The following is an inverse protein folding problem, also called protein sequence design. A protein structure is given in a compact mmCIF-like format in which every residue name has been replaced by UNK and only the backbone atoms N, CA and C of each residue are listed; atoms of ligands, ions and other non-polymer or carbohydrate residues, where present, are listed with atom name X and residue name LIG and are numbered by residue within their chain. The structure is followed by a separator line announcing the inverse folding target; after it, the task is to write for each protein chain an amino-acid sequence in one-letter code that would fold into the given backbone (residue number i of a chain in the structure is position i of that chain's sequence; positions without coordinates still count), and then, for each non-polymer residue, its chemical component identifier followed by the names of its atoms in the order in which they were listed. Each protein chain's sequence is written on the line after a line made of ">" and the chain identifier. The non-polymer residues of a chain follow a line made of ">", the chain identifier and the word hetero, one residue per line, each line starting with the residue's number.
data_IF_703938779185
#
_entry.id   IF_703938779185
#
_cell.length_a   1.000
_cell.length_b   1.000
_cell.length_c   1.000
_cell.angle_alpha   90.00
_cell.angle_beta   90.00
_cell.angle_gamma   90.00
#
_symmetry.space_group_name_H-M   'P 1'
#
loop_
_entity.id
_entity.type
_entity.pdbx_description
1 polymer ?
#
# COMPACT_ATOMS: atom_id res chain seq x y z
N UNK A 1 -31.79 -45.73 -9.93
CA UNK A 1 -32.66 -45.75 -8.70
C UNK A 1 -31.73 -44.44 -7.78
N UNK A 2 -32.97 -43.66 -7.61
CA UNK A 2 -32.81 -42.81 -6.74
C UNK A 2 -31.60 -42.25 -5.53
N UNK A 3 -31.40 -41.03 -5.20
CA UNK A 3 -31.32 -39.80 -4.68
C UNK A 3 -30.95 -39.85 -3.40
N UNK A 4 -30.54 -39.07 -2.88
CA UNK A 4 -31.24 -38.01 -2.23
C UNK A 4 -30.16 -36.60 -2.29
N UNK A 5 -30.52 -35.33 -2.25
CA UNK A 5 -29.85 -34.55 -1.61
C UNK A 5 -30.13 -33.76 -0.19
N UNK A 6 -29.80 -33.10 0.13
CA UNK A 6 -29.50 -32.28 1.65
C UNK A 6 -28.91 -31.35 1.43
N UNK A 7 -29.60 -30.31 2.22
CA UNK A 7 -29.16 -28.94 2.09
C UNK A 7 -29.30 -28.37 3.70
N UNK A 8 -28.55 -27.46 4.25
CA UNK A 8 -28.83 -27.11 5.61
C UNK A 8 -28.08 -25.28 5.15
N UNK A 9 -29.55 -25.24 5.88
CA UNK A 9 -29.37 -23.66 6.07
C UNK A 9 -29.62 -23.44 7.74
N UNK A 10 -28.45 -22.46 7.84
CA UNK A 10 -28.26 -21.80 9.39
C UNK A 10 -27.52 -21.02 9.69
N UNK A 11 -27.42 -19.69 10.15
CA UNK A 11 -28.67 -18.78 10.86
C UNK A 11 -28.08 -17.74 10.98
N UNK A 12 -28.91 -16.23 10.49
CA UNK A 12 -28.64 -14.77 11.11
C UNK A 12 -28.15 -14.84 12.73
N UNK A 13 -27.41 -14.31 12.84
CA UNK A 13 -27.37 -13.75 14.44
C UNK A 13 -26.83 -11.83 14.13
N UNK A 14 -27.84 -10.89 14.58
CA UNK A 14 -27.52 -9.70 14.34
C UNK A 14 -27.49 -9.37 15.86
N UNK A 15 -26.19 -8.78 16.59
CA UNK A 15 -26.32 -8.53 18.02
C UNK A 15 -26.01 -6.84 17.23
N UNK A 16 -26.43 -6.35 18.54
CA UNK A 16 -27.15 -4.48 18.25
C UNK A 16 -26.10 -4.01 18.99
N UNK A 17 -26.24 -2.73 18.95
CA UNK A 17 -25.55 -1.87 19.35
C UNK A 17 -25.64 -1.17 21.13
N UNK A 18 -24.93 -1.10 21.79
CA UNK A 18 -24.47 -0.04 22.88
C UNK A 18 -24.28 0.87 22.94
N UNK A 19 -24.80 2.06 23.13
CA UNK A 19 -24.27 3.39 22.73
C UNK A 19 -24.03 4.05 24.91
N UNK A 20 -22.53 4.15 24.66
CA UNK A 20 -22.50 4.71 25.92
C UNK A 20 -21.79 6.42 25.92
N UNK A 21 -23.09 7.05 25.61
CA UNK A 21 -22.89 8.70 25.84
C UNK A 21 -22.49 8.73 27.59
N UNK A 22 -21.68 9.64 27.64
CA UNK A 22 -21.51 10.18 29.12
C UNK A 22 -22.26 11.95 29.29
N UNK A 23 -23.32 11.92 30.13
CA UNK A 23 -24.10 12.63 30.60
C UNK A 23 -23.82 14.43 31.00
N UNK A 24 -24.14 15.30 30.58
CA UNK A 24 -23.73 16.37 31.32
C UNK A 24 -24.31 17.47 30.73
N UNK A 25 -25.12 17.63 31.81
CA UNK A 25 -26.20 18.94 32.17
C UNK A 25 -26.82 19.83 31.56
N UNK A 26 -28.11 20.17 31.56
CA UNK A 26 -29.48 21.18 31.09
C UNK A 26 -28.80 22.78 30.89
N UNK A 27 -28.99 23.57 29.55
CA UNK A 27 -30.86 24.04 30.10
C UNK A 27 -31.19 24.94 28.76
N UNK A 28 -32.57 25.02 28.12
CA UNK A 28 -32.51 25.74 26.82
C UNK A 28 -33.35 27.17 26.99
N UNK A 29 -32.41 27.95 25.90
CA UNK A 29 -32.66 29.51 26.19
C UNK A 29 -33.33 29.61 24.57
N UNK A 30 -34.38 30.84 24.74
CA UNK A 30 -35.09 31.05 23.19
C UNK A 30 -34.80 31.55 21.84
N UNK A 31 -35.06 31.75 20.57
CA UNK A 31 -34.67 31.46 19.38
C UNK A 31 -34.23 32.85 18.93
N UNK A 32 -33.23 32.92 18.74
CA UNK A 32 -33.05 34.28 17.61
C UNK A 32 -31.75 34.64 16.83
N UNK A 33 -32.23 34.86 15.55
CA UNK A 33 -31.31 34.91 14.69
C UNK A 33 -30.72 34.25 14.09
N UNK A 34 -31.42 33.42 12.74
CA UNK A 34 -30.25 32.53 11.60
C UNK A 34 -29.59 33.25 11.08
N UNK A 35 -28.44 33.56 10.94
CA UNK A 35 -27.80 34.56 10.01
C UNK A 35 -26.89 32.98 8.96
N UNK A 36 -27.48 33.19 7.70
CA UNK A 36 -26.36 32.60 7.07
C UNK A 36 -25.56 33.12 6.18
N UNK A 37 -24.60 32.66 6.29
CA UNK A 37 -23.50 32.99 5.00
C UNK A 37 -22.13 32.08 5.71
N UNK A 38 -21.95 31.03 5.09
CA UNK A 38 -21.03 31.18 3.80
C UNK A 38 -19.14 31.41 4.28
N UNK A 39 -18.76 30.16 4.89
CA UNK A 39 -17.42 30.31 4.69
C UNK A 39 -16.66 29.04 4.31
N UNK A 40 -16.65 28.41 3.32
CA UNK A 40 -15.15 27.52 2.79
C UNK A 40 -14.19 27.23 4.18
N UNK A 41 -14.89 25.52 4.19
CA UNK A 41 -13.14 24.89 4.20
C UNK A 41 -12.38 25.03 3.53
N UNK A 42 -11.97 26.07 3.82
CA UNK A 42 -10.48 26.31 2.94
C UNK A 42 -9.73 24.73 3.22
N UNK A 43 -9.94 23.84 2.43
CA UNK A 43 -8.65 22.78 2.17
C UNK A 43 -7.44 23.21 2.39
N UNK A 44 -7.05 23.61 2.97
CA UNK A 44 -5.22 24.30 3.12
C UNK A 44 -4.90 23.00 2.83
N UNK A 45 -4.52 22.93 1.13
CA UNK A 45 -3.01 22.13 1.04
C UNK A 45 -2.15 22.34 1.76
N UNK A 46 -1.83 21.78 2.91
CA UNK A 46 -0.65 21.92 3.83
C UNK A 46 0.18 21.76 2.38
N UNK A 47 1.00 22.55 1.52
CA UNK A 47 2.00 22.25 1.55
C UNK A 47 3.06 22.92 2.11
N UNK A 48 3.54 22.00 3.04
CA UNK A 48 4.38 21.80 4.16
C UNK A 48 6.06 21.20 3.66
N UNK A 49 7.19 21.65 3.54
CA UNK A 49 8.20 21.19 2.38
C UNK A 49 8.79 19.96 3.15
N UNK A 50 8.64 20.05 4.48
CA UNK A 50 8.93 18.88 5.50
C UNK A 50 8.09 17.58 5.12
N UNK A 51 6.68 18.05 5.33
CA UNK A 51 5.71 17.12 5.29
C UNK A 51 6.20 15.96 4.00
N UNK A 52 6.73 16.61 2.93
CA UNK A 52 6.97 16.21 1.50
C UNK A 52 8.13 15.38 1.83
N UNK A 53 9.25 15.72 2.39
CA UNK A 53 10.34 15.31 1.95
C UNK A 53 10.69 13.77 3.13
N UNK A 54 9.28 14.00 4.21
CA UNK A 54 9.41 12.24 4.78
C UNK A 54 8.41 11.97 4.35
N UNK A 55 7.87 11.87 3.40
CA UNK A 55 6.48 11.10 2.06
C UNK A 55 7.62 10.77 1.68
N UNK A 56 8.40 11.35 1.34
CA UNK A 56 10.23 11.08 0.07
C UNK A 56 10.69 9.78 0.84
N UNK A 57 11.06 10.03 2.22
CA UNK A 57 11.86 9.37 2.82
C UNK A 57 11.09 7.79 2.61
N UNK A 58 9.97 7.73 3.52
CA UNK A 58 9.14 6.79 3.23
C UNK A 58 8.72 5.73 1.92
N UNK A 59 8.44 6.69 1.15
CA UNK A 59 8.05 6.27 -0.31
C UNK A 59 9.73 5.55 -0.76
N UNK A 60 11.05 6.09 -0.31
CA UNK A 60 12.15 5.23 -0.71
C UNK A 60 12.32 4.03 0.28
N UNK A 61 12.24 4.14 1.37
CA UNK A 61 12.48 2.96 2.29
C UNK A 61 11.27 2.10 1.82
N UNK A 62 9.80 2.14 1.21
CA UNK A 62 8.68 1.09 1.17
C UNK A 62 9.49 0.57 -0.30
N UNK A 63 10.00 0.89 -1.11
CA UNK A 63 10.67 0.55 -2.10
C UNK A 63 12.00 -0.43 -2.15
N UNK A 64 12.68 0.19 -0.92
CA UNK A 64 13.55 -0.79 -0.48
C UNK A 64 12.98 -2.27 0.13
N UNK A 65 12.24 -2.13 0.79
CA UNK A 65 11.19 -3.04 1.56
C UNK A 65 10.77 -4.27 0.07
N UNK A 66 10.53 -3.62 -1.30
CA UNK A 66 9.65 -4.04 -1.94
C UNK A 66 10.87 -5.12 -2.84
N UNK A 67 12.25 -4.11 -2.73
CA UNK A 67 13.55 -4.95 -3.43
C UNK A 67 13.83 -6.01 -2.21
N UNK A 68 13.80 -6.43 -0.89
CA UNK A 68 14.35 -6.70 -0.12
C UNK A 68 13.54 -8.12 -0.11
N UNK A 69 12.29 -8.12 -0.06
CA UNK A 69 11.42 -9.45 -0.81
C UNK A 69 11.51 -9.97 -2.39
N UNK A 70 11.91 -9.11 -2.95
CA UNK A 70 12.36 -9.91 -4.57
C UNK A 70 13.75 -10.36 -4.50
N UNK A 71 14.82 -9.74 -3.97
CA UNK A 71 15.94 -10.24 -4.12
C UNK A 71 15.89 -11.68 -2.46
N UNK A 72 15.66 -11.74 -1.55
CA UNK A 72 15.58 -12.66 -0.80
C UNK A 72 14.94 -14.27 -1.05
N UNK A 73 13.86 -13.49 -2.18
CA UNK A 73 12.99 -14.48 -2.90
C UNK A 73 13.97 -15.28 -4.05
N UNK A 74 14.83 -14.27 -4.92
CA UNK A 74 15.49 -14.92 -6.06
C UNK A 74 16.69 -15.83 -5.04
N UNK A 75 17.18 -15.36 -4.41
CA UNK A 75 18.56 -16.04 -3.05
C UNK A 75 17.85 -17.47 -2.85
N UNK A 76 16.62 -17.59 -1.99
CA UNK A 76 16.11 -18.54 -1.55
C UNK A 76 15.66 -19.81 -2.92
N UNK A 77 15.23 -19.45 -3.84
CA UNK A 77 15.36 -19.89 -5.46
C UNK A 77 16.80 -20.58 -5.73
N UNK A 78 17.71 -19.93 -5.73
CA UNK A 78 19.35 -19.75 -6.07
C UNK A 78 19.22 -21.46 -5.26
N UNK A 79 19.38 -21.39 -4.16
CA UNK A 79 19.54 -22.25 -2.57
C UNK A 79 18.57 -23.05 -2.67
N UNK A 80 17.86 -23.20 -3.48
CA UNK A 80 16.75 -24.93 -3.12
C UNK A 80 16.00 -24.73 -2.04
N UNK A 81 15.73 -23.78 -1.39
CA UNK A 81 14.73 -23.40 -0.31
C UNK A 81 13.43 -23.17 -0.51
N UNK A 82 13.22 -22.49 -1.81
CA UNK A 82 11.95 -22.42 -2.16
C UNK A 82 11.09 -23.05 -3.59
N UNK A 83 10.14 -23.25 -4.08
CA UNK A 83 9.62 -23.33 -5.50
C UNK A 83 9.79 -22.22 -6.43
N UNK A 84 9.72 -22.49 -7.88
CA UNK A 84 9.64 -21.49 -8.69
C UNK A 84 8.17 -20.70 -8.42
N UNK A 85 6.91 -21.57 -8.16
CA UNK A 85 5.91 -21.42 -7.50
C UNK A 85 5.82 -20.58 -6.60
N UNK A 86 6.55 -20.50 -5.30
CA UNK A 86 6.86 -20.26 -4.41
C UNK A 86 7.40 -18.59 -4.52
N UNK A 87 8.43 -18.75 -5.31
CA UNK A 87 8.86 -17.27 -5.45
C UNK A 87 7.88 -16.77 -6.50
N UNK A 88 7.51 -17.01 -7.49
CA UNK A 88 6.54 -16.17 -8.17
C UNK A 88 4.95 -15.49 -6.88
N UNK A 89 4.98 -16.33 -6.13
CA UNK A 89 3.69 -15.62 -5.12
C UNK A 89 4.84 -14.48 -4.07
N UNK A 90 6.05 -14.72 -3.78
CA UNK A 90 6.86 -13.33 -3.33
C UNK A 90 6.99 -12.24 -4.08
N UNK A 91 6.82 -12.73 -5.57
CA UNK A 91 6.67 -11.93 -6.51
C UNK A 91 5.68 -10.38 -6.50
N UNK A 92 4.43 -11.78 -6.27
CA UNK A 92 3.43 -10.91 -5.92
C UNK A 92 2.59 -10.19 -4.64
N UNK A 93 3.70 -10.48 -3.50
CA UNK A 93 3.63 -9.61 -2.53
C UNK A 93 4.43 -8.26 -2.88
N UNK A 94 5.67 -8.69 -3.25
CA UNK A 94 6.28 -7.25 -3.22
C UNK A 94 5.46 -6.54 -4.48
N UNK A 95 5.00 -6.73 -5.35
CA UNK A 95 4.23 -6.04 -6.54
C UNK A 95 2.80 -5.15 -5.59
N UNK A 96 2.35 -5.98 -4.74
CA UNK A 96 1.47 -5.11 -3.66
C UNK A 96 2.34 -3.78 -3.05
N UNK A 97 3.22 -4.73 -2.17
CA UNK A 97 4.05 -3.72 -1.83
C UNK A 97 4.05 -2.38 -2.02
N UNK A 98 5.33 -2.53 -3.65
CA UNK A 98 5.12 -1.39 -4.40
C UNK A 98 3.97 -0.58 -4.97
N UNK A 99 2.97 -1.31 -5.25
CA UNK A 99 1.40 -0.48 -5.31
C UNK A 99 0.62 0.26 -4.42
N UNK A 100 1.24 -0.09 -2.82
CA UNK A 100 0.91 0.84 -1.91
C UNK A 100 1.66 1.96 -1.88
N UNK A 101 2.78 2.11 -2.57
CA UNK A 101 3.34 3.19 -2.27
C UNK A 101 2.42 4.38 -2.85
N UNK A 102 2.53 5.73 -2.57
CA UNK A 102 1.90 7.18 -2.91
C UNK A 102 2.60 7.17 -3.84
N UNK A 103 1.90 7.33 -5.45
CA UNK A 103 2.99 8.20 -6.14
C UNK A 103 2.76 9.10 -7.14
N UNK A 104 1.18 9.53 -6.28
CA UNK A 104 0.47 11.19 -7.04
C UNK A 104 1.23 11.94 -6.71
N UNK A 105 2.25 12.03 -6.24
CA UNK A 105 2.61 13.98 -5.97
C UNK A 105 3.82 14.21 -7.05
N UNK A 106 4.34 15.11 -6.80
CA UNK A 106 5.27 16.39 -7.64
C UNK A 106 6.42 16.02 -7.68
N UNK A 107 6.98 15.39 -6.23
CA UNK A 107 8.48 15.45 -6.39
C UNK A 107 9.01 13.96 -7.11
N UNK A 108 10.65 13.76 -7.25
CA UNK A 108 10.91 13.21 -8.39
C UNK A 108 11.19 11.75 -8.02
N UNK A 109 11.01 11.48 -6.37
CA UNK A 109 10.67 10.00 -5.68
C UNK A 109 9.08 10.07 -6.07
N UNK A 110 8.01 10.83 -5.61
CA UNK A 110 6.89 10.12 -6.20
C UNK A 110 6.60 9.84 -7.70
N UNK A 111 7.45 10.87 -8.82
CA UNK A 111 7.73 10.22 -10.50
C UNK A 111 7.99 9.28 -10.49
N UNK A 112 9.22 8.49 -9.82
CA UNK A 112 10.29 7.64 -9.82
C UNK A 112 9.30 6.51 -9.54
N UNK A 113 8.64 6.48 -8.84
CA UNK A 113 7.50 5.49 -7.98
C UNK A 113 6.89 5.19 -8.82
N UNK A 114 5.83 6.09 -9.10
CA UNK A 114 5.10 6.13 -10.75
C UNK A 114 5.58 4.88 -11.78
N UNK A 115 6.84 6.28 -11.99
CA UNK A 115 7.23 4.89 -13.43
C UNK A 115 7.64 3.51 -13.12
N UNK A 116 8.30 3.06 -11.16
CA UNK A 116 8.35 1.75 -11.14
C UNK A 116 7.11 1.18 -11.30
N UNK A 117 6.15 1.33 -10.56
CA UNK A 117 4.69 0.78 -10.58
C UNK A 117 4.42 0.64 -11.86
N UNK A 118 4.23 1.86 -12.95
CA UNK A 118 4.00 1.31 -14.19
C UNK A 118 4.65 0.31 -15.22
N UNK A 119 6.15 -0.59 -15.13
CA UNK A 119 6.76 -1.76 -15.44
C UNK A 119 5.89 -2.52 -15.19
N UNK A 120 5.41 -2.66 -13.80
CA UNK A 120 4.64 -4.18 -13.25
C UNK A 120 3.06 -4.35 -13.45
N UNK A 121 2.69 -5.28 -13.89
CA UNK A 121 0.74 -5.07 -13.32
C UNK A 121 0.58 -5.38 -12.19
N UNK A 122 -0.77 -4.37 -11.84
CA UNK A 122 -0.72 -4.83 -10.20
C UNK A 122 -2.06 -6.01 -9.77
N UNK A 123 -1.60 -6.44 -9.08
CA UNK A 123 -1.97 -7.30 -8.23
C UNK A 123 -2.85 -7.20 -7.07
N UNK A 124 -4.23 -7.71 -7.79
CA UNK A 124 -5.00 -8.07 -6.41
C UNK A 124 -4.83 -8.90 -5.34
N UNK A 125 -4.94 -8.76 -4.16
CA UNK A 125 -5.03 -9.99 -3.22
C UNK A 125 -6.12 -11.05 -3.37
N UNK A 126 -5.46 -12.28 -3.50
CA UNK A 126 -6.14 -13.81 -3.89
C UNK A 126 -5.93 -14.01 -5.40
N UNK A 127 -5.58 -12.81 -6.38
CA UNK A 127 -5.46 -13.35 -7.62
C UNK A 127 -4.21 -14.36 -8.15
N UNK A 128 -4.59 -15.28 -9.05
CA UNK A 128 -2.93 -15.84 -9.88
C UNK A 128 -3.03 -14.59 -10.92
N UNK A 129 -1.87 -14.22 -10.73
CA UNK A 129 -1.19 -12.65 -12.06
C UNK A 129 -0.47 -13.90 -12.65
N UNK A 130 -0.38 -13.57 -13.96
CA UNK A 130 0.80 -13.77 -14.94
C UNK A 130 2.38 -13.54 -14.47
N UNK A 131 3.25 -13.77 -15.42
CA UNK A 131 4.24 -13.89 -15.03
C UNK A 131 4.74 -12.55 -14.56
N UNK A 132 4.97 -11.89 -13.44
CA UNK A 132 5.46 -10.44 -13.35
C UNK A 132 6.38 -9.69 -13.88
N UNK A 133 6.86 -8.76 -14.09
CA UNK A 133 7.53 -7.98 -14.89
C UNK A 133 8.47 -7.76 -13.61
N UNK A 134 9.05 -8.12 -12.95
CA UNK A 134 9.44 -7.91 -11.86
C UNK A 134 11.32 -8.67 -12.66
N UNK A 135 11.96 -8.50 -12.55
CA UNK A 135 13.31 -8.38 -13.04
C UNK A 135 13.67 -8.53 -14.76
N UNK A 136 12.38 -7.58 -14.99
CA UNK A 136 12.64 -7.09 -16.12
C UNK A 136 13.82 -5.71 -16.51
N UNK A 137 14.29 -5.91 -18.01
CA UNK A 137 14.92 -4.53 -17.79
C UNK A 137 14.59 -3.36 -17.87
N UNK A 138 13.37 -2.96 -17.81
CA UNK A 138 12.51 -1.99 -17.69
C UNK A 138 12.24 -1.94 -15.91
N UNK A 139 11.97 -2.57 -15.32
CA UNK A 139 11.67 -2.24 -13.80
C UNK A 139 13.36 -2.10 -13.53
N UNK A 140 14.60 -2.92 -13.73
CA UNK A 140 15.49 -2.46 -13.44
C UNK A 140 16.42 -1.29 -13.73
N UNK A 141 15.67 -0.24 -15.27
CA UNK A 141 16.51 0.59 -15.22
C UNK A 141 15.23 1.52 -14.27
N UNK A 142 14.18 1.43 -14.18
CA UNK A 142 13.02 2.20 -13.10
C UNK A 142 13.81 1.96 -11.69
N UNK A 143 14.67 1.33 -11.44
CA UNK A 143 14.74 1.13 -9.93
C UNK A 143 16.18 1.90 -9.93
N UNK A 144 17.17 2.29 -10.99
CA UNK A 144 18.32 2.41 -11.14
C UNK A 144 17.68 4.61 -10.92
N UNK A 145 16.90 4.68 -11.72
CA UNK A 145 16.03 5.94 -12.11
C UNK A 145 15.95 6.76 -9.85
N UNK A 146 15.96 5.64 -9.68
CA UNK A 146 15.30 6.16 -8.27
C UNK A 146 16.54 6.29 -7.54
N UNK A 147 17.74 5.93 -7.79
CA UNK A 147 18.80 6.09 -6.86
C UNK A 147 19.04 7.72 -6.19
N UNK A 148 19.67 8.39 -7.09
CA UNK A 148 19.43 10.34 -6.66
C UNK A 148 18.31 10.52 -6.63
N UNK A 149 17.19 10.44 -6.89
CA UNK A 149 15.77 10.83 -5.91
C UNK A 149 16.00 10.21 -4.22
N UNK A 150 16.34 9.11 -4.62
CA UNK A 150 15.77 8.55 -2.60
C UNK A 150 17.20 8.85 -2.02
N UNK A 151 18.62 8.59 -2.47
CA UNK A 151 20.00 9.61 -2.00
C UNK A 151 19.52 11.37 -1.34
N UNK A 152 19.17 12.11 -2.25
CA UNK A 152 18.57 13.34 -2.13
C UNK A 152 17.62 13.82 -1.11
N UNK A 153 16.78 12.82 -0.84
CA UNK A 153 16.08 12.63 0.22
C UNK A 153 16.30 11.95 1.39
N UNK A 154 17.73 11.39 2.02
CA UNK A 154 18.11 10.97 2.54
C UNK A 154 17.91 9.30 3.18
N UNK A 155 17.32 8.79 2.18
CA UNK A 155 16.84 7.44 2.34
C UNK A 155 17.37 6.88 1.19
N UNK A 156 18.80 6.08 0.90
CA UNK A 156 19.69 5.76 0.09
C UNK A 156 18.39 4.21 -0.40
N UNK A 157 18.18 3.56 -1.68
CA UNK A 157 17.81 2.44 -2.06
C UNK A 157 18.80 1.26 -1.38
N UNK A 158 18.16 0.72 -0.29
CA UNK A 158 18.74 -0.63 0.00
C UNK A 158 17.85 -1.76 -0.13
N UNK A 159 18.92 -3.02 0.33
CA UNK A 159 18.07 -4.44 0.44
C UNK A 159 18.50 -5.26 1.26
N UNK A 160 18.18 -5.49 2.17
CA UNK A 160 17.84 -6.25 3.59
C UNK A 160 18.08 -7.62 3.21
N UNK A 161 18.88 -8.01 3.86
CA UNK A 161 19.50 -9.58 3.33
C UNK A 161 18.91 -10.30 4.29
N UNK A 162 17.79 -11.33 4.28
CA UNK A 162 18.06 -12.39 5.85
C UNK A 162 17.36 -14.00 4.92
N UNK A 163 18.11 -14.90 6.01
CA UNK A 163 17.92 -16.38 5.78
C UNK A 163 16.46 -16.78 6.25
N UNK A 164 15.40 -17.04 6.01
CA UNK A 164 14.20 -17.31 6.30
C UNK A 164 13.22 -17.99 4.67
N UNK A 165 12.35 -18.94 4.91
CA UNK A 165 11.92 -19.57 3.96
C UNK A 165 10.86 -20.57 4.81
#
# INVERSE_FOLDING_TARGET
>A
MRAARAATASALLVMALAAAGCDGGAQPEPPGAQTPADASEDAATDDDPTHDAAQDTAACAAVSDAQSIVENADIALREGRISDQEQQGWYAVATRVLHRIPSGGDSAVSQGVAALQGTVSEVKAGAWAEPFAIRSNAWGDALRALDEPCQAAGSELSVSMFVGG
#
